data_IF_954184364428
#
_entry.id   IF_954184364428
#
_cell.length_a   1.000
_cell.length_b   1.000
_cell.length_c   1.000
_cell.angle_alpha   90.00
_cell.angle_beta   90.00
_cell.angle_gamma   90.00
#
_symmetry.space_group_name_H-M   'P 1'
#
loop_
_entity.id
_entity.type
_entity.pdbx_description
1 polymer ?
#
# COMPACT_ATOMS: atom_id res chain seq x y z
N UNK A 1 39.15 -20.53 32.00
CA UNK A 1 38.33 -18.84 31.76
C UNK A 1 38.53 -19.67 30.19
N UNK A 2 38.08 -20.04 28.99
CA UNK A 2 38.20 -20.10 27.83
C UNK A 2 37.46 -19.06 27.53
N UNK A 3 38.79 -18.26 26.78
CA UNK A 3 38.11 -16.91 25.94
C UNK A 3 37.80 -17.53 24.79
N UNK A 4 36.60 -17.51 24.41
CA UNK A 4 35.55 -17.33 23.00
C UNK A 4 36.93 -16.58 21.79
N UNK A 5 37.10 -17.78 21.18
CA UNK A 5 37.93 -17.43 19.55
C UNK A 5 36.59 -16.06 19.12
N UNK A 6 36.97 -14.87 19.09
CA UNK A 6 36.37 -14.42 18.38
C UNK A 6 36.20 -14.31 17.04
N UNK A 7 35.44 -14.49 15.96
CA UNK A 7 35.23 -15.00 14.65
C UNK A 7 35.91 -13.87 13.66
N UNK A 8 36.73 -14.66 12.84
CA UNK A 8 37.79 -13.53 12.51
C UNK A 8 37.46 -12.72 11.63
N UNK A 9 37.63 -11.32 11.18
CA UNK A 9 36.65 -10.33 10.51
C UNK A 9 36.59 -10.55 8.77
N UNK A 10 34.99 -11.09 8.46
CA UNK A 10 35.44 -10.58 6.96
C UNK A 10 34.57 -10.02 6.20
N UNK A 11 35.44 -8.87 6.09
CA UNK A 11 35.27 -7.60 5.46
C UNK A 11 34.82 -7.45 4.29
N UNK A 12 35.17 -8.76 3.68
CA UNK A 12 34.96 -8.78 1.77
C UNK A 12 33.63 -9.21 2.03
N UNK A 13 33.29 -10.14 2.40
CA UNK A 13 32.11 -10.71 2.59
C UNK A 13 31.06 -10.09 2.79
N UNK A 14 31.21 -8.74 4.26
CA UNK A 14 30.10 -8.41 4.49
C UNK A 14 29.85 -7.44 3.71
N UNK A 15 30.85 -6.41 2.83
CA UNK A 15 31.00 -5.55 1.87
C UNK A 15 29.80 -6.14 0.66
N UNK A 16 30.50 -6.72 -0.14
CA UNK A 16 29.79 -7.52 -1.09
C UNK A 16 28.41 -8.05 -0.53
N UNK A 17 27.87 -8.46 0.31
CA UNK A 17 26.56 -8.83 1.24
C UNK A 17 26.11 -7.25 1.46
N UNK A 18 26.36 -5.97 1.55
CA UNK A 18 25.79 -4.94 1.50
C UNK A 18 25.80 -4.45 0.44
N UNK A 19 27.26 -4.34 -0.55
CA UNK A 19 26.36 -4.03 -1.71
C UNK A 19 25.94 -4.61 -2.54
N UNK A 20 25.21 -6.09 -3.08
CA UNK A 20 24.49 -7.06 -3.12
C UNK A 20 22.87 -6.80 -3.00
N UNK A 21 23.00 -6.24 -1.51
CA UNK A 21 21.46 -5.51 -1.27
C UNK A 21 21.14 -4.17 -1.74
N UNK A 22 22.09 -3.36 -2.02
CA UNK A 22 22.16 -2.02 -2.53
C UNK A 22 21.68 -2.06 -3.81
N UNK A 23 22.42 -2.86 -4.41
CA UNK A 23 21.82 -3.59 -6.16
C UNK A 23 20.71 -3.72 -5.99
N UNK A 24 20.39 -4.73 -5.47
CA UNK A 24 18.81 -5.28 -4.94
C UNK A 24 17.81 -4.17 -4.86
N UNK A 25 17.83 -3.17 -3.97
CA UNK A 25 17.15 -2.44 -3.86
C UNK A 25 17.14 -1.22 -4.60
N UNK A 26 17.99 -1.03 -5.41
CA UNK A 26 18.16 -0.15 -6.71
C UNK A 26 17.25 -0.99 -7.91
N UNK A 27 16.99 -2.30 -8.24
CA UNK A 27 16.94 -3.07 -9.28
C UNK A 27 16.94 -4.07 -8.59
N UNK A 28 15.59 -5.03 -8.43
CA UNK A 28 15.06 -5.99 -7.73
C UNK A 28 16.05 -7.32 -9.00
N UNK A 29 16.75 -8.06 -8.30
CA UNK A 29 17.73 -8.81 -8.97
C UNK A 29 16.85 -10.49 -9.08
N UNK A 30 15.85 -10.35 -9.15
CA UNK A 30 14.84 -11.33 -9.70
C UNK A 30 13.45 -10.76 -9.88
N UNK A 31 12.91 -11.50 -11.30
CA UNK A 31 11.33 -11.13 -11.63
C UNK A 31 10.58 -11.74 -11.85
N UNK A 32 10.89 -13.34 -11.58
CA UNK A 32 10.16 -14.79 -11.97
C UNK A 32 10.13 -15.94 -10.86
N UNK A 33 9.33 -16.39 -10.63
CA UNK A 33 8.96 -17.37 -9.77
C UNK A 33 9.11 -17.19 -8.07
N UNK A 34 9.13 -18.25 -7.19
CA UNK A 34 9.61 -18.31 -5.79
C UNK A 34 10.94 -17.23 -5.37
N UNK A 35 11.45 -17.13 -5.93
CA UNK A 35 12.83 -16.26 -5.82
C UNK A 35 12.35 -14.92 -5.74
N UNK A 36 11.14 -14.10 -6.26
CA UNK A 36 11.00 -12.75 -6.34
C UNK A 36 10.43 -12.27 -4.51
N UNK A 37 9.85 -13.47 -3.78
CA UNK A 37 9.83 -13.22 -2.53
C UNK A 37 10.80 -12.58 -1.99
N UNK A 38 12.09 -13.49 -2.07
CA UNK A 38 13.60 -13.17 -1.58
C UNK A 38 13.73 -11.74 -1.46
N UNK A 39 13.67 -11.55 -3.01
CA UNK A 39 14.28 -10.55 -4.01
C UNK A 39 13.17 -9.22 -3.25
N UNK A 40 12.32 -9.35 -2.88
CA UNK A 40 11.24 -8.30 -2.18
C UNK A 40 11.57 -8.10 -0.88
N UNK A 41 11.59 -8.92 0.13
CA UNK A 41 12.08 -8.88 1.11
C UNK A 41 13.46 -8.19 1.57
N UNK A 42 14.40 -9.08 0.98
CA UNK A 42 15.80 -8.02 0.82
C UNK A 42 16.06 -6.33 0.60
N UNK A 43 15.25 -6.10 -1.01
CA UNK A 43 15.53 -5.02 -1.65
C UNK A 43 14.58 -4.24 -1.15
N UNK A 44 13.27 -4.32 -0.25
CA UNK A 44 12.36 -3.22 0.11
C UNK A 44 12.56 -2.48 0.75
N UNK A 45 13.30 -3.03 2.07
CA UNK A 45 13.52 -1.73 3.53
C UNK A 45 14.81 -0.61 2.22
N UNK A 46 15.53 -1.40 1.74
CA UNK A 46 16.76 -0.58 1.17
C UNK A 46 16.22 0.15 0.46
N UNK A 47 15.13 0.14 -0.41
CA UNK A 47 14.87 1.03 -1.89
C UNK A 47 13.91 2.23 -1.03
N UNK A 48 13.15 2.22 0.30
CA UNK A 48 12.22 2.94 0.66
C UNK A 48 12.84 3.40 1.94
N UNK A 49 14.23 3.08 2.54
CA UNK A 49 14.14 4.12 3.55
C UNK A 49 15.80 3.53 3.29
N UNK A 50 16.77 4.08 2.43
CA UNK A 50 18.25 3.89 1.88
C UNK A 50 18.88 5.05 2.87
N UNK A 51 18.36 5.99 2.97
CA UNK A 51 19.07 6.85 4.29
C UNK A 51 19.31 5.63 5.82
N UNK A 52 18.70 4.99 5.96
CA UNK A 52 18.91 4.27 7.41
C UNK A 52 19.86 3.31 7.09
N UNK A 53 19.79 2.93 5.98
CA UNK A 53 20.67 1.71 5.50
C UNK A 53 22.21 2.45 5.52
N UNK A 54 22.28 3.31 5.01
CA UNK A 54 23.29 4.41 4.51
C UNK A 54 23.88 4.71 5.82
N UNK A 55 22.94 5.57 7.15
CA UNK A 55 23.32 6.12 8.31
C UNK A 55 24.35 5.04 9.08
N UNK A 56 23.24 3.83 9.45
CA UNK A 56 23.93 2.73 9.86
C UNK A 56 25.08 2.05 9.12
N UNK A 57 25.47 1.72 8.17
CA UNK A 57 26.90 1.15 7.65
C UNK A 57 27.65 2.10 7.62
N UNK A 58 27.91 3.42 7.60
CA UNK A 58 28.71 4.39 8.05
C UNK A 58 29.22 4.50 9.02
N UNK A 59 28.29 4.74 9.96
CA UNK A 59 28.64 4.64 11.40
C UNK A 59 29.32 2.93 11.73
N UNK A 60 28.78 1.94 11.13
CA UNK A 60 29.57 0.81 11.02
C UNK A 60 31.04 1.05 10.84
N UNK A 61 30.94 1.37 9.71
CA UNK A 61 32.88 1.63 8.75
C UNK A 61 33.03 2.65 9.86
N UNK A 62 33.07 3.41 10.88
CA UNK A 62 33.44 4.13 11.00
C UNK A 62 33.86 3.90 12.64
N UNK A 63 33.13 3.06 13.13
CA UNK A 63 34.07 1.68 14.62
C UNK A 63 34.70 0.71 13.60
N UNK A 64 34.78 0.34 12.37
CA UNK A 64 35.67 -0.87 11.89
C UNK A 64 37.27 -0.19 12.13
N UNK A 65 36.55 1.49 11.30
CA UNK A 65 38.07 1.93 11.12
C UNK A 65 38.87 2.31 12.26
N UNK A 66 38.00 2.70 13.15
CA UNK A 66 39.09 2.89 14.85
C UNK A 66 39.97 1.61 14.91
N UNK A 67 39.44 0.12 14.43
CA UNK A 67 39.91 -0.85 15.32
C UNK A 67 40.84 -1.83 14.22
N UNK A 68 41.35 -0.55 13.11
CA UNK A 68 42.35 -1.43 12.15
C UNK A 68 41.83 -1.71 11.05
N UNK A 69 40.28 -2.15 10.99
CA UNK A 69 39.92 -3.17 9.86
C UNK A 69 40.19 -2.94 8.18
N UNK A 70 40.79 -1.71 8.31
CA UNK A 70 40.94 -0.97 6.88
C UNK A 70 42.89 -1.11 6.57
N UNK A 71 43.16 -1.73 7.69
CA UNK A 71 44.60 -1.16 7.37
C UNK A 71 45.28 -2.10 5.62
N UNK A 72 45.12 -2.87 5.89
CA UNK A 72 45.26 -4.46 4.53
C UNK A 72 44.88 -4.07 3.31
N UNK A 73 44.95 -4.46 2.22
CA UNK A 73 44.37 -4.84 1.26
C UNK A 73 43.19 -5.18 1.03
N UNK A 74 42.65 -6.12 1.49
CA UNK A 74 41.30 -6.93 2.50
C UNK A 74 40.71 -5.96 2.49
N UNK A 75 40.96 -5.07 3.55
CA UNK A 75 40.43 -4.01 3.88
C UNK A 75 40.13 -2.67 3.39
N UNK A 76 41.05 -2.16 2.77
CA UNK A 76 41.15 -1.32 1.62
C UNK A 76 39.67 -1.54 0.63
N UNK A 77 39.81 -2.85 0.19
CA UNK A 77 39.23 -3.57 -0.98
C UNK A 77 37.45 -3.55 -0.24
N UNK A 78 37.42 -3.90 0.87
CA UNK A 78 36.06 -3.89 1.48
C UNK A 78 35.26 -2.36 2.07
N UNK A 79 36.46 -1.48 2.31
CA UNK A 79 35.83 -0.22 2.15
C UNK A 79 35.67 0.29 1.01
N UNK A 80 36.34 -0.06 -0.49
CA UNK A 80 35.67 0.21 -1.51
C UNK A 80 34.57 0.16 -2.22
N UNK A 81 34.54 -1.32 -1.78
CA UNK A 81 33.06 -2.36 -1.94
C UNK A 81 32.11 -1.75 -1.46
N UNK A 82 31.82 -1.14 -0.04
CA UNK A 82 31.33 -0.42 0.77
C UNK A 82 30.85 1.05 0.49
N UNK A 83 31.74 1.77 0.26
CA UNK A 83 31.26 2.70 -0.96
C UNK A 83 30.51 2.89 -1.97
N UNK A 84 31.26 1.99 -2.51
CA UNK A 84 29.98 1.56 -3.90
C UNK A 84 28.56 1.48 -3.35
N UNK A 85 28.30 0.41 -2.50
CA UNK A 85 26.89 0.46 -1.83
C UNK A 85 26.57 1.60 -1.56
N UNK A 86 27.41 2.66 -1.04
CA UNK A 86 26.84 3.92 -0.54
C UNK A 86 26.50 5.06 -1.88
N UNK A 87 26.93 5.27 -2.63
CA UNK A 87 26.46 5.57 -3.95
C UNK A 87 25.75 5.02 -4.28
N UNK A 88 24.78 3.93 -4.74
CA UNK A 88 23.97 3.21 -5.14
C UNK A 88 23.14 3.43 -3.77
N UNK A 89 22.91 4.17 -2.71
CA UNK A 89 22.08 4.23 -1.38
C UNK A 89 21.80 5.66 -1.64
N UNK A 90 22.70 6.54 -1.83
CA UNK A 90 22.58 8.02 -2.74
C UNK A 90 21.78 8.10 -3.70
N UNK A 91 21.97 7.07 -4.81
CA UNK A 91 21.13 7.22 -5.87
C UNK A 91 19.63 6.76 -5.83
N UNK A 92 19.21 5.63 -5.06
CA UNK A 92 18.30 5.13 -4.22
C UNK A 92 17.01 6.93 -4.26
N UNK A 93 17.84 7.16 -2.43
CA UNK A 93 17.47 8.04 -2.08
C UNK A 93 16.88 9.29 -2.39
N UNK A 94 18.13 9.67 -3.44
CA UNK A 94 17.46 11.46 -4.79
C UNK A 94 16.31 10.41 -5.38
N UNK A 95 16.74 9.26 -6.49
CA UNK A 95 15.55 8.99 -6.80
C UNK A 95 14.13 8.65 -6.40
N UNK A 96 13.97 8.43 -5.57
CA UNK A 96 12.95 8.00 -4.35
C UNK A 96 12.11 9.67 -3.86
N UNK A 97 12.95 10.62 -4.24
CA UNK A 97 12.52 11.95 -3.73
C UNK A 97 12.29 12.98 -4.73
N UNK A 98 12.86 12.60 -6.03
CA UNK A 98 12.55 13.84 -7.44
C UNK A 98 11.68 12.87 -8.32
N UNK A 99 11.12 11.70 -8.21
CA UNK A 99 11.02 10.63 -9.19
C UNK A 99 9.14 10.99 -9.12
N UNK A 100 8.93 10.47 -7.80
CA UNK A 100 7.19 10.31 -7.87
C UNK A 100 6.56 11.24 -7.92
N UNK A 101 6.96 12.83 -7.89
CA UNK A 101 5.88 13.83 -7.58
C UNK A 101 5.25 13.88 -9.19
N UNK A 102 6.28 14.43 -9.71
CA UNK A 102 6.45 15.06 -11.35
C UNK A 102 5.56 13.70 -12.11
N UNK A 103 5.50 12.19 -11.97
CA UNK A 103 4.67 11.06 -12.43
C UNK A 103 3.00 11.34 -11.65
N UNK A 104 2.92 11.09 -10.37
CA UNK A 104 1.80 11.76 -9.49
C UNK A 104 0.81 12.21 -10.28
N UNK A 105 1.61 14.00 -10.07
CA UNK A 105 0.93 14.29 -10.97
C UNK A 105 0.03 14.79 -12.50
N UNK A 106 1.48 14.15 -13.20
CA UNK A 106 0.79 13.94 -14.83
C UNK A 106 -0.11 12.83 -14.64
N UNK A 107 -0.25 11.83 -13.89
CA UNK A 107 -1.34 11.03 -13.98
C UNK A 107 -2.71 11.88 -13.49
N UNK A 108 -2.08 12.47 -12.21
CA UNK A 108 -3.57 13.12 -12.00
C UNK A 108 -4.14 14.41 -13.31
N UNK A 109 -3.29 14.91 -13.30
CA UNK A 109 -3.31 15.78 -14.91
C UNK A 109 -4.12 14.99 -15.71
N UNK A 110 -3.39 14.27 -16.25
CA UNK A 110 -4.00 13.18 -17.15
C UNK A 110 -5.37 13.33 -16.74
N UNK A 111 -6.36 12.82 -16.31
CA UNK A 111 -7.66 12.32 -15.65
C UNK A 111 -8.01 13.17 -15.19
N UNK A 112 -7.96 14.38 -14.58
CA UNK A 112 -8.76 15.05 -14.21
C UNK A 112 -8.69 16.65 -14.63
N UNK A 113 -8.04 16.63 -15.76
CA UNK A 113 -7.07 18.17 -16.45
C UNK A 113 -6.03 18.92 -16.04
N UNK A 114 -5.81 19.62 -16.53
CA UNK A 114 -4.77 20.36 -15.85
C UNK A 114 -5.03 21.37 -14.82
N UNK A 115 -6.43 22.28 -14.43
CA UNK A 115 -7.45 23.12 -13.59
C UNK A 115 -7.91 22.08 -12.59
N UNK A 116 -7.43 20.91 -12.12
CA UNK A 116 -8.00 20.53 -10.58
C UNK A 116 -7.82 20.98 -9.68
N UNK A 117 -6.50 21.67 -9.30
CA UNK A 117 -6.17 22.19 -8.30
C UNK A 117 -6.74 23.61 -7.99
N UNK A 118 -7.98 24.27 -9.08
CA UNK A 118 -8.73 25.06 -8.71
C UNK A 118 -9.80 24.65 -8.38
N UNK A 119 -10.01 23.28 -8.37
CA UNK A 119 -11.03 22.83 -7.65
C UNK A 119 -11.05 22.23 -5.95
N UNK A 120 -9.77 22.02 -5.80
CA UNK A 120 -8.79 21.97 -4.55
C UNK A 120 -9.21 23.18 -4.18
N UNK A 121 -8.66 24.20 -4.27
CA UNK A 121 -8.49 25.93 -3.90
C UNK A 121 -10.32 25.65 -2.99
N UNK A 122 -11.22 25.40 -3.77
CA UNK A 122 -12.64 25.74 -2.76
C UNK A 122 -12.40 25.03 -1.35
N UNK A 123 -12.03 23.82 -0.99
CA UNK A 123 -12.37 22.92 -0.24
C UNK A 123 -11.55 23.75 1.27
N UNK A 124 -12.37 23.65 2.28
CA UNK A 124 -11.91 24.09 3.87
C UNK A 124 -11.03 23.36 4.04
N UNK A 125 -9.94 23.05 3.52
CA UNK A 125 -8.71 22.58 4.29
C UNK A 125 -7.54 23.38 4.21
N UNK A 126 -7.08 24.19 5.21
CA UNK A 126 -5.57 24.45 5.32
C UNK A 126 -4.77 23.44 6.20
N UNK A 127 -3.96 22.63 5.08
CA UNK A 127 -3.16 21.75 5.96
C UNK A 127 -2.53 22.27 6.96
N UNK A 128 -3.07 21.83 8.32
CA UNK A 128 -2.32 22.36 9.25
C UNK A 128 -0.10 22.02 9.12
N UNK A 129 0.15 22.90 8.81
CA UNK A 129 1.88 23.06 8.76
C UNK A 129 2.32 21.91 9.63
N UNK A 130 2.76 20.69 9.32
CA UNK A 130 3.35 19.51 9.97
C UNK A 130 4.93 19.96 9.59
N UNK A 131 5.20 21.07 10.68
CA UNK A 131 6.43 21.77 11.27
C UNK A 131 7.91 21.03 11.59
N UNK A 132 7.21 19.70 11.19
CA UNK A 132 8.69 18.92 11.49
C UNK A 132 9.30 17.51 10.48
N UNK A 133 10.14 17.72 10.31
CA UNK A 133 10.21 16.67 9.19
C UNK A 133 9.43 15.05 9.43
N UNK A 134 9.33 14.64 8.33
CA UNK A 134 8.92 13.38 7.84
C UNK A 134 9.91 12.08 8.16
N UNK A 135 10.24 11.65 9.45
CA UNK A 135 11.54 10.40 9.44
C UNK A 135 9.93 9.07 9.80
N UNK A 136 11.11 8.17 9.31
CA UNK A 136 10.38 6.65 9.30
C UNK A 136 9.39 6.21 10.63
N UNK A 137 10.46 6.52 11.59
CA UNK A 137 10.06 6.76 12.93
C UNK A 137 9.04 7.63 13.47
N UNK A 138 8.77 8.90 12.75
CA UNK A 138 7.42 9.40 13.49
C UNK A 138 6.01 8.16 12.61
N UNK A 139 6.49 8.06 11.27
CA UNK A 139 5.07 7.01 11.03
C UNK A 139 4.55 5.90 11.73
N UNK A 140 6.19 5.41 12.48
CA UNK A 140 5.74 4.26 13.23
C UNK A 140 4.70 4.80 14.40
N UNK A 141 4.58 5.89 15.00
CA UNK A 141 4.05 6.67 15.94
C UNK A 141 2.88 7.13 15.56
N UNK A 142 2.50 6.92 13.96
CA UNK A 142 1.04 7.89 13.75
C UNK A 142 0.28 7.36 14.87
N UNK A 143 0.03 6.45 14.65
CA UNK A 143 -1.12 5.40 15.23
C UNK A 143 -1.63 6.15 16.82
N UNK A 144 -0.15 6.11 17.31
CA UNK A 144 -0.60 7.17 18.65
C UNK A 144 -1.20 8.14 18.81
N UNK A 145 -0.90 9.12 17.47
CA UNK A 145 -1.62 10.46 17.23
C UNK A 145 -3.58 10.44 16.84
N UNK A 146 -3.55 9.43 16.05
CA UNK A 146 -4.98 9.77 15.77
C UNK A 146 -5.80 8.49 16.13
N UNK A 147 -5.39 7.89 17.10
CA UNK A 147 -6.28 6.73 17.17
C UNK A 147 -6.12 6.29 18.90
N UNK A 148 -7.24 6.63 19.16
CA UNK A 148 -7.67 6.54 20.52
C UNK A 148 -8.06 5.17 21.23
N UNK A 149 -8.20 4.48 22.43
CA UNK A 149 -8.44 2.87 22.44
C UNK A 149 -10.04 3.09 22.52
N UNK A 150 -10.79 3.79 22.58
CA UNK A 150 -12.02 4.00 22.45
C UNK A 150 -12.36 3.99 21.07
N UNK A 151 -11.56 4.49 20.27
CA UNK A 151 -11.85 4.17 18.60
C UNK A 151 -11.11 2.86 17.76
N UNK A 152 -11.04 2.06 19.01
CA UNK A 152 -11.00 0.42 18.35
C UNK A 152 -12.51 0.00 18.63
N UNK A 153 -12.84 -0.98 16.93
CA UNK A 153 -14.44 -1.44 17.12
C UNK A 153 -14.40 -2.34 16.46
N UNK A 154 -15.29 -2.87 16.69
CA UNK A 154 -15.40 -4.26 16.35
C UNK A 154 -16.76 -4.05 15.31
N UNK A 155 -16.82 -4.74 14.01
CA UNK A 155 -17.12 -4.29 12.47
C UNK A 155 -18.17 -5.40 12.24
N UNK A 156 -18.11 -6.66 12.82
CA UNK A 156 -18.58 -8.14 12.38
C UNK A 156 -18.24 -9.03 13.30
N UNK A 157 -18.74 -10.22 13.39
CA UNK A 157 -19.14 -10.99 14.44
C UNK A 157 -17.73 -12.21 14.69
N UNK A 158 -16.78 -12.50 13.68
CA UNK A 158 -15.85 -12.76 13.70
C UNK A 158 -14.61 -12.18 14.86
N UNK A 159 -15.29 -11.04 15.52
CA UNK A 159 -14.22 -10.74 16.84
C UNK A 159 -12.93 -9.76 16.36
N UNK A 160 -11.59 -10.63 17.02
CA UNK A 160 -10.52 -9.90 16.43
C UNK A 160 -10.46 -10.38 14.86
N UNK A 161 -10.64 -11.15 14.21
CA UNK A 161 -10.62 -10.87 12.83
C UNK A 161 -11.56 -9.41 11.86
N UNK A 162 -12.69 -9.04 12.93
CA UNK A 162 -13.03 -7.85 12.58
C UNK A 162 -12.82 -6.56 13.58
N UNK A 163 -11.75 -6.50 13.92
CA UNK A 163 -11.51 -4.96 14.41
C UNK A 163 -10.56 -4.30 13.33
N UNK A 164 -11.88 -2.69 13.51
CA UNK A 164 -10.93 -1.86 12.83
C UNK A 164 -10.56 -0.62 13.98
N UNK A 165 -9.84 -0.07 13.46
CA UNK A 165 -8.76 1.48 13.84
C UNK A 165 -9.36 2.57 13.48
N UNK A 166 -10.06 3.71 14.01
CA UNK A 166 -10.70 5.49 13.41
C UNK A 166 -10.00 5.77 13.91
N UNK A 167 -8.70 6.33 12.60
CA UNK A 167 -8.34 7.72 12.56
C UNK A 167 -8.77 8.74 12.59
N UNK A 168 -8.56 9.56 13.52
CA UNK A 168 -8.95 11.38 13.63
C UNK A 168 -8.08 11.93 14.28
N UNK A 169 -8.29 13.00 13.92
CA UNK A 169 -7.98 14.51 14.91
C UNK A 169 -8.85 14.45 15.98
N UNK A 170 -8.25 14.69 17.38
CA UNK A 170 -9.02 14.76 18.69
C UNK A 170 -9.75 15.87 18.70
N UNK A 171 -9.60 17.19 17.81
CA UNK A 171 -10.25 18.22 17.83
C UNK A 171 -10.85 18.46 16.70
N UNK A 172 -11.38 16.65 15.93
CA UNK A 172 -12.17 16.69 14.78
C UNK A 172 -13.63 17.15 15.63
N UNK A 173 -14.60 17.93 15.36
CA UNK A 173 -16.14 17.75 15.42
C UNK A 173 -16.69 16.82 15.60
N UNK A 174 -17.57 16.32 16.49
CA UNK A 174 -18.35 14.68 15.90
C UNK A 174 -19.57 15.03 15.09
N UNK A 175 -19.83 15.95 14.75
CA UNK A 175 -20.98 16.63 13.42
C UNK A 175 -20.54 17.18 12.45
N UNK A 176 -19.25 17.15 12.43
CA UNK A 176 -17.86 17.66 11.35
C UNK A 176 -18.41 16.70 9.72
N UNK A 177 -18.95 15.92 9.67
CA UNK A 177 -19.23 15.39 8.67
C UNK A 177 -17.61 14.93 7.58
N UNK A 178 -16.94 14.82 8.05
CA UNK A 178 -15.91 14.64 7.72
C UNK A 178 -15.49 13.11 6.60
N UNK A 179 -14.65 13.71 5.53
CA UNK A 179 -14.62 12.74 4.37
C UNK A 179 -14.23 11.72 5.19
N UNK A 180 -14.64 10.51 4.63
CA UNK A 180 -13.79 8.74 4.98
C UNK A 180 -13.10 8.08 4.31
N UNK A 181 -12.05 7.73 4.59
CA UNK A 181 -11.25 6.40 4.16
C UNK A 181 -10.88 4.98 4.48
N UNK A 182 -11.61 4.07 4.08
CA UNK A 182 -12.03 2.92 4.32
C UNK A 182 -10.23 2.13 3.85
N UNK A 183 -9.25 1.84 5.02
CA UNK A 183 -7.71 1.19 4.39
C UNK A 183 -7.86 -0.59 4.63
N UNK A 184 -8.11 -1.05 3.30
CA UNK A 184 -7.77 -2.23 3.62
C UNK A 184 -6.27 -3.31 3.43
N UNK A 185 -6.09 -3.68 4.54
CA UNK A 185 -3.94 -4.17 4.32
C UNK A 185 -3.95 -5.06 3.45
N UNK A 186 -2.88 -5.05 2.90
CA UNK A 186 -2.40 -6.34 2.13
C UNK A 186 -1.88 -7.55 3.29
N UNK A 187 -0.89 -8.28 2.43
CA UNK A 187 -0.92 -9.95 3.16
C UNK A 187 -1.18 -11.07 2.46
N UNK A 188 -1.04 -10.94 1.09
CA UNK A 188 -1.39 -12.19 0.48
C UNK A 188 -2.52 -13.26 1.10
N UNK A 189 -3.47 -12.48 0.98
CA UNK A 189 -4.57 -13.24 1.93
C UNK A 189 -4.66 -13.54 3.34
N UNK A 190 -3.31 -13.71 3.58
CA UNK A 190 -2.68 -14.73 4.64
C UNK A 190 -2.17 -13.68 6.09
N UNK A 191 -2.11 -12.86 5.77
CA UNK A 191 -2.01 -11.58 6.48
C UNK A 191 -2.92 -10.78 6.34
N UNK A 192 -3.86 -9.68 7.44
CA UNK A 192 -4.26 -8.72 7.35
C UNK A 192 -4.94 -8.15 8.69
N UNK A 193 -3.11 -7.49 8.92
CA UNK A 193 -4.03 -6.76 10.06
C UNK A 193 -3.71 -5.54 9.56
N UNK A 194 -4.63 -4.48 10.45
CA UNK A 194 -4.94 -3.21 10.54
C UNK A 194 -3.59 -2.32 11.08
N UNK A 195 -2.76 -2.50 11.30
CA UNK A 195 -1.45 -2.33 11.75
C UNK A 195 0.45 -2.79 11.20
N UNK A 196 0.99 -2.33 10.33
CA UNK A 196 1.28 -1.12 10.50
C UNK A 196 1.41 -0.44 9.10
N UNK A 197 0.27 -0.94 8.15
CA UNK A 197 0.02 -0.40 6.73
C UNK A 197 -0.58 0.44 6.26
N UNK A 198 -0.19 1.94 5.16
CA UNK A 198 -0.30 2.84 4.88
C UNK A 198 -0.72 3.75 6.35
N UNK A 199 0.22 3.82 6.99
CA UNK A 199 0.56 4.99 8.31
C UNK A 199 0.90 6.05 7.56
N UNK A 200 1.83 6.95 6.44
CA UNK A 200 1.71 7.65 5.59
C UNK A 200 0.84 8.00 5.02
N UNK A 201 -0.51 7.54 4.70
CA UNK A 201 -1.59 7.74 3.80
C UNK A 201 -2.64 8.29 4.88
N UNK A 202 -2.90 7.72 5.66
CA UNK A 202 -3.77 7.37 7.14
C UNK A 202 -3.35 8.76 7.76
N UNK A 203 -2.40 9.01 8.02
CA UNK A 203 -1.79 10.28 8.95
C UNK A 203 -1.49 10.97 8.42
N UNK A 204 -1.83 11.75 7.19
CA UNK A 204 -1.60 12.20 6.43
C UNK A 204 -3.36 13.01 5.80
N UNK A 205 -3.98 12.08 5.94
CA UNK A 205 -5.21 12.62 5.85
C UNK A 205 -6.36 12.52 7.14
N UNK A 206 -5.88 12.21 7.98
CA UNK A 206 -6.22 12.58 9.47
C UNK A 206 -5.80 13.53 9.55
N UNK A 207 -4.27 13.98 9.49
CA UNK A 207 -3.68 15.84 9.19
C UNK A 207 -4.74 16.67 8.98
N UNK A 208 -5.29 16.26 7.86
CA UNK A 208 -6.29 17.06 6.58
C UNK A 208 -7.86 16.81 7.32
N UNK A 209 -8.00 16.22 8.46
CA UNK A 209 -9.25 16.69 8.81
C UNK A 209 -10.25 15.33 8.26
N UNK A 210 -9.52 14.44 7.37
CA UNK A 210 -10.29 13.11 6.93
C UNK A 210 -10.47 12.16 8.57
N UNK A 211 -11.47 11.27 8.21
CA UNK A 211 -11.62 9.77 9.07
C UNK A 211 -11.19 8.82 8.28
N UNK A 212 -9.99 8.14 8.69
CA UNK A 212 -9.48 7.03 8.06
C UNK A 212 -10.18 5.55 8.81
N UNK A 213 -10.71 4.42 8.20
CA UNK A 213 -11.05 3.05 9.18
C UNK A 213 -9.85 2.34 8.81
N UNK A 214 -8.81 1.76 9.40
CA UNK A 214 -8.15 0.50 9.00
C UNK A 214 -8.73 -0.78 9.81
N UNK A 215 -9.11 -1.78 9.12
CA UNK A 215 -9.57 -2.89 9.08
C UNK A 215 -8.60 -3.96 9.11
N UNK A 216 -9.10 -4.94 10.06
CA UNK A 216 -8.53 -6.44 9.82
C UNK A 216 -9.67 -7.10 9.29
N UNK A 217 -9.09 -8.43 8.66
CA UNK A 217 -10.47 -9.17 7.82
C UNK A 217 -10.33 -10.51 8.26
N UNK A 218 -10.59 -11.51 8.51
CA UNK A 218 -10.84 -13.10 8.57
C UNK A 218 -9.30 -13.50 7.05
N UNK A 219 -8.31 -14.29 7.74
CA UNK A 219 -7.19 -14.60 6.89
C UNK A 219 -6.96 -15.74 6.58
N UNK A 220 -6.08 -16.45 5.39
CA UNK A 220 -6.02 -17.66 5.20
C UNK A 220 -4.78 -18.02 5.83
N UNK A 221 -5.05 -19.49 6.34
CA UNK A 221 -5.34 -20.29 5.46
C UNK A 221 -6.56 -21.57 7.01
N UNK A 222 -7.27 -20.40 7.73
CA UNK A 222 -8.08 -20.47 8.44
C UNK A 222 -9.40 -20.38 7.93
N UNK A 223 -9.41 -19.07 7.30
CA UNK A 223 -10.29 -18.44 6.52
C UNK A 223 -10.19 -18.57 4.87
N UNK A 224 -10.92 -19.05 4.04
CA UNK A 224 -10.58 -19.29 2.54
C UNK A 224 -11.80 -18.24 1.85
N UNK A 225 -11.41 -18.03 0.36
CA UNK A 225 -12.25 -17.32 -0.36
C UNK A 225 -13.57 -17.61 -0.34
N UNK A 226 -14.88 -16.92 -0.23
CA UNK A 226 -14.55 -15.46 0.02
C UNK A 226 -14.69 -14.80 0.82
N UNK A 227 -13.98 -15.22 2.19
CA UNK A 227 -14.15 -14.85 3.50
C UNK A 227 -13.87 -13.26 3.89
N UNK A 228 -12.26 -13.03 3.12
CA UNK A 228 -11.79 -11.61 2.90
C UNK A 228 -12.95 -10.77 2.18
N UNK A 229 -13.65 -10.78 1.14
CA UNK A 229 -13.98 -10.13 0.69
C UNK A 229 -15.76 -9.23 1.15
N UNK A 230 -15.84 -10.56 1.78
CA UNK A 230 -17.23 -10.25 2.93
C UNK A 230 -16.95 -9.78 4.15
N UNK A 231 -15.80 -9.83 4.38
CA UNK A 231 -15.30 -8.98 6.12
C UNK A 231 -14.82 -6.99 5.41
N UNK A 232 -14.85 -7.46 3.89
CA UNK A 232 -14.52 -5.34 3.71
C UNK A 232 -15.73 -5.04 3.26
N UNK A 233 -16.81 -6.11 2.71
CA UNK A 233 -17.99 -5.14 2.25
C UNK A 233 -18.61 -4.97 3.71
N UNK A 234 -18.47 -6.08 4.66
CA UNK A 234 -19.63 -5.83 6.16
C UNK A 234 -18.46 -4.62 7.04
N UNK A 235 -17.61 -4.21 6.92
CA UNK A 235 -16.95 -3.09 7.53
C UNK A 235 -17.31 -2.17 6.67
N UNK A 236 -17.50 -2.15 5.16
CA UNK A 236 -18.19 -0.93 4.49
C UNK A 236 -19.30 -1.02 5.39
N UNK A 237 -20.42 -1.57 5.48
CA UNK A 237 -21.35 -1.42 5.84
C UNK A 237 -21.62 -0.83 7.53
N UNK A 238 -20.40 -1.04 7.98
CA UNK A 238 -20.56 -0.71 9.78
C UNK A 238 -20.00 0.80 9.33
N UNK A 239 -19.26 1.21 8.47
CA UNK A 239 -19.16 2.51 8.28
C UNK A 239 -20.22 3.36 8.06
N UNK A 240 -20.66 2.90 6.97
CA UNK A 240 -22.24 3.55 6.89
C UNK A 240 -22.95 3.42 7.60
N UNK A 241 -23.31 2.98 8.63
CA UNK A 241 -23.88 2.79 9.48
C UNK A 241 -23.48 3.65 10.88
N UNK A 242 -22.18 3.59 11.19
CA UNK A 242 -22.02 4.08 12.64
C UNK A 242 -20.54 5.00 12.57
N UNK A 243 -20.03 5.70 11.48
CA UNK A 243 -18.90 6.73 11.18
C UNK A 243 -19.43 7.83 11.54
N UNK A 244 -20.79 8.30 11.30
CA UNK A 244 -21.09 9.48 11.86
C UNK A 244 -20.75 9.87 13.51
N UNK A 245 -21.04 9.00 14.24
CA UNK A 245 -20.71 9.22 15.59
C UNK A 245 -19.03 9.59 16.23
N UNK A 246 -18.17 9.22 14.86
CA UNK A 246 -16.73 9.66 15.01
C UNK A 246 -16.42 10.95 14.20
N UNK A 247 -17.42 11.52 13.59
CA UNK A 247 -17.25 13.06 12.94
C UNK A 247 -17.31 12.62 11.14
N UNK A 248 -17.45 11.63 10.94
CA UNK A 248 -17.08 11.15 9.48
C UNK A 248 -18.53 10.99 8.55
N UNK A 249 -18.45 11.56 7.91
CA UNK A 249 -19.67 11.66 6.59
C UNK A 249 -19.68 10.15 5.96
N UNK A 250 -21.01 9.48 6.23
CA UNK A 250 -21.41 7.82 5.72
C UNK A 250 -21.78 8.18 4.22
N UNK A 251 -22.01 9.13 3.88
CA UNK A 251 -22.24 9.39 2.31
C UNK A 251 -21.02 9.80 1.49
N UNK A 252 -19.88 9.88 1.93
CA UNK A 252 -18.78 10.16 1.53
C UNK A 252 -17.60 8.54 2.15
N UNK A 253 -17.54 7.60 1.24
CA UNK A 253 -16.72 7.14 2.04
C UNK A 253 -15.93 6.37 0.75
N UNK A 254 -14.86 6.49 0.56
CA UNK A 254 -13.90 6.41 -0.51
C UNK A 254 -13.10 5.03 0.21
N UNK A 255 -12.53 4.44 -0.43
CA UNK A 255 -11.71 2.71 0.07
C UNK A 255 -10.23 2.67 -0.97
N UNK A 256 -9.44 2.46 0.02
CA UNK A 256 -8.13 2.46 -0.45
C UNK A 256 -7.56 0.93 0.19
N UNK A 257 -6.46 0.43 -0.37
CA UNK A 257 -5.88 -1.23 -0.48
C UNK A 257 -4.19 -1.15 -0.99
N UNK A 258 -3.56 -1.70 -0.38
CA UNK A 258 -2.67 -2.32 -1.07
C UNK A 258 -2.39 -3.88 -0.93
N UNK A 259 -1.71 -4.50 -2.30
CA UNK A 259 -1.16 -5.80 -2.59
C UNK A 259 -2.60 -6.19 -2.21
N UNK A 260 -2.83 -7.90 -2.05
CA UNK A 260 -4.16 -8.24 -1.58
C UNK A 260 -4.97 -7.57 -0.86
N UNK A 261 -5.09 -5.96 -0.23
CA UNK A 261 -5.93 -5.53 0.31
C UNK A 261 -6.76 -4.63 -0.92
N UNK A 262 -5.36 -4.13 -1.72
CA UNK A 262 -5.70 -3.20 -3.62
C UNK A 262 -6.60 -4.19 -4.29
N UNK A 263 -6.28 -5.64 -4.18
CA UNK A 263 -7.30 -6.64 -5.18
C UNK A 263 -8.79 -6.30 -4.00
N UNK A 264 -8.78 -6.41 -2.85
CA UNK A 264 -10.25 -6.33 -2.32
C UNK A 264 -10.36 -4.86 -2.50
N UNK A 265 -9.37 -3.87 -2.53
CA UNK A 265 -10.47 -2.60 -2.73
C UNK A 265 -10.87 -2.68 -3.77
N UNK A 266 -10.96 -2.84 -5.24
CA UNK A 266 -10.53 -2.75 -6.59
C UNK A 266 -12.44 -3.76 -6.69
N UNK A 267 -12.16 -4.86 -5.98
CA UNK A 267 -13.34 -5.67 -6.13
C UNK A 267 -14.37 -5.11 -5.04
N UNK A 268 -14.23 -4.74 -4.00
CA UNK A 268 -15.39 -4.12 -3.36
C UNK A 268 -16.02 -3.14 -4.17
N UNK A 269 -15.45 -2.01 -4.87
CA UNK A 269 -15.71 -1.14 -5.67
C UNK A 269 -16.63 -1.59 -6.74
N UNK A 270 -16.12 -2.69 -7.89
CA UNK A 270 -16.52 -2.97 -8.78
C UNK A 270 -17.95 -3.68 -8.58
N UNK A 271 -18.20 -4.31 -7.18
CA UNK A 271 -19.06 -5.04 -6.75
C UNK A 271 -20.07 -4.71 -6.00
N UNK A 272 -20.50 -3.11 -5.61
CA UNK A 272 -21.42 -2.20 -5.07
C UNK A 272 -22.55 -3.42 -4.63
N UNK A 273 -23.04 -3.98 -3.61
CA UNK A 273 -24.09 -4.65 -3.54
C UNK A 273 -24.86 -5.98 -4.43
N UNK A 274 -23.30 -6.81 -4.63
CA UNK A 274 -23.23 -7.68 -5.02
C UNK A 274 -23.57 -8.51 -3.88
N UNK A 275 -24.77 -10.02 -3.78
CA UNK A 275 -25.21 -10.27 -2.81
C UNK A 275 -24.05 -12.03 -2.28
N UNK A 276 -23.38 -12.27 -3.95
CA UNK A 276 -22.02 -13.16 -3.58
C UNK A 276 -20.96 -13.24 -2.64
N UNK A 277 -21.06 -11.82 -2.27
CA UNK A 277 -20.03 -10.96 -1.62
C UNK A 277 -20.71 -10.58 -0.24
N UNK A 278 -21.92 -11.24 0.13
CA UNK A 278 -22.84 -9.95 1.32
C UNK A 278 -23.43 -11.01 1.54
N UNK A 279 -23.03 -12.52 2.15
CA UNK A 279 -24.08 -13.31 2.83
C UNK A 279 -24.68 -12.84 3.85
N UNK A 280 -26.16 -12.50 4.50
CA UNK A 280 -26.60 -12.14 5.38
C UNK A 280 -26.48 -10.66 5.87
N UNK A 281 -26.51 -9.93 4.63
CA UNK A 281 -26.27 -8.45 4.67
C UNK A 281 -26.82 -7.66 3.31
N UNK A 282 -27.73 -8.61 2.82
CA UNK A 282 -27.66 -8.70 0.81
C UNK A 282 -27.47 -7.17 0.82
N UNK A 283 -28.70 -6.56 1.51
CA UNK A 283 -29.71 -5.36 1.25
C UNK A 283 -29.11 -3.93 2.27
N UNK A 284 -27.87 -4.44 2.51
CA UNK A 284 -27.23 -3.16 3.17
C UNK A 284 -25.86 -2.95 2.10
N UNK A 285 -26.23 -1.28 1.59
CA UNK A 285 -25.33 -0.35 0.75
C UNK A 285 -23.91 -0.34 0.86
N UNK A 286 -23.30 -1.09 -0.03
CA UNK A 286 -21.47 -1.08 0.35
C UNK A 286 -20.68 -0.19 -0.91
N UNK A 287 -21.31 0.63 -2.06
CA UNK A 287 -21.25 1.51 -2.34
C UNK A 287 -20.05 2.47 -2.10
N UNK A 288 -18.76 2.76 -2.72
CA UNK A 288 -18.47 3.64 -2.76
C UNK A 288 -17.62 4.94 -3.45
N UNK A 289 -17.50 6.33 -3.07
CA UNK A 289 -17.26 7.12 -3.59
C UNK A 289 -16.12 7.08 -4.54
N UNK A 290 -15.65 6.70 -3.67
CA UNK A 290 -13.64 6.25 -4.50
C UNK A 290 -13.10 5.02 -4.57
N UNK A 291 -12.27 5.04 -5.40
CA UNK A 291 -11.44 3.51 -4.62
C UNK A 291 -10.11 3.98 -5.32
N UNK A 292 -8.73 3.41 -4.48
CA UNK A 292 -7.68 3.53 -4.98
C UNK A 292 -6.80 2.30 -4.29
N UNK A 293 -6.52 1.41 -5.16
CA UNK A 293 -5.88 0.23 -5.41
C UNK A 293 -4.72 0.20 -5.48
N UNK A 294 -3.75 0.10 -4.40
CA UNK A 294 -2.50 0.24 -4.74
C UNK A 294 -1.40 -0.94 -4.54
N UNK A 295 -0.87 -1.09 -5.68
CA UNK A 295 -0.07 -2.57 -6.23
C UNK A 295 -1.18 -3.49 -6.05
N UNK A 296 -2.40 -3.59 -6.66
CA UNK A 296 -3.32 -4.77 -6.52
C UNK A 296 -2.73 -5.54 -7.71
N UNK A 297 -3.89 -6.84 -7.32
CA UNK A 297 -3.92 -8.11 -7.55
C UNK A 297 -5.14 -8.08 -8.63
N UNK A 298 -5.36 -8.28 -9.87
CA UNK A 298 -6.82 -7.58 -10.42
C UNK A 298 -7.11 -8.64 -11.89
N UNK A 299 -6.12 -9.43 -11.45
CA UNK A 299 -6.71 -11.01 -12.46
C UNK A 299 -5.80 -12.22 -12.26
N UNK A 300 -6.66 -13.43 -11.07
CA UNK A 300 -6.30 -14.35 -11.08
C UNK A 300 -6.59 -15.56 -11.48
N UNK A 301 -6.79 -15.68 -13.01
CA UNK A 301 -7.55 -16.76 -13.94
C UNK A 301 -6.00 -16.94 -14.71
N UNK A 302 -5.59 -15.69 -15.04
CA UNK A 302 -4.23 -16.23 -16.70
C UNK A 302 -3.21 -17.25 -15.93
N UNK A 303 -3.03 -17.62 -17.05
CA UNK A 303 -1.79 -18.52 -16.17
C UNK A 303 -0.12 -18.61 -17.04
N UNK A 304 -0.21 -17.57 -18.48
CA UNK A 304 0.41 -18.13 -19.10
C UNK A 304 1.53 -17.00 -19.53
N UNK A 305 1.89 -15.76 -17.79
CA UNK A 305 3.27 -14.69 -18.09
C UNK A 305 3.58 -15.55 -16.65
N UNK A 306 5.00 -14.78 -16.70
CA UNK A 306 5.60 -15.24 -15.91
C UNK A 306 5.41 -14.91 -14.53
N UNK A 307 5.51 -15.80 -13.21
CA UNK A 307 5.27 -15.75 -12.17
C UNK A 307 3.40 -16.26 -11.93
N UNK A 308 2.81 -16.76 -13.00
CA UNK A 308 1.26 -16.94 -12.75
C UNK A 308 1.03 -18.38 -12.31
N UNK A 309 1.71 -19.02 -12.75
CA UNK A 309 1.65 -20.54 -12.37
C UNK A 309 1.16 -20.94 -10.84
N UNK A 310 3.10 -19.79 -10.65
CA UNK A 310 3.12 -20.44 -8.94
C UNK A 310 2.00 -19.11 -8.31
N UNK A 311 1.71 -18.66 -8.94
CA UNK A 311 0.43 -17.37 -8.02
C UNK A 311 -0.84 -18.42 -7.89
N UNK A 312 -1.24 -19.26 -9.10
CA UNK A 312 -2.40 -19.26 -9.11
C UNK A 312 -2.75 -20.71 -8.35
N UNK A 313 -1.13 -21.44 -8.36
CA UNK A 313 -0.85 -22.61 -7.48
C UNK A 313 -1.09 -22.43 -5.79
N UNK A 314 -0.27 -20.47 -5.13
CA UNK A 314 -0.87 -20.31 -4.00
C UNK A 314 -2.05 -19.88 -3.29
N UNK A 315 -2.45 -19.19 -4.41
CA UNK A 315 -3.95 -19.57 -4.59
C UNK A 315 -5.18 -20.74 -4.16
N UNK A 316 -4.63 -21.68 -5.18
CA UNK A 316 -5.33 -23.03 -5.24
C UNK A 316 -5.01 -23.90 -3.69
N UNK A 317 -3.57 -23.58 -3.16
CA UNK A 317 -3.21 -24.31 -1.80
C UNK A 317 -3.86 -23.74 -0.57
N UNK A 318 -3.71 -22.09 -0.84
CA UNK A 318 -3.60 -21.12 1.04
C UNK A 318 -4.85 -20.52 0.75
N UNK A 319 -5.56 -19.93 -0.35
CA UNK A 319 -6.75 -18.94 -0.10
C UNK A 319 -7.96 -19.55 -0.53
N UNK A 320 -7.96 -20.28 -1.87
CA UNK A 320 -9.17 -20.97 -2.30
C UNK A 320 -9.47 -22.34 -1.76
N UNK A 321 -8.44 -22.93 -1.87
CA UNK A 321 -8.48 -24.18 -1.47
C UNK A 321 -9.69 -25.36 -2.45
N UNK A 322 -9.41 -24.57 -3.40
CA UNK A 322 -9.98 -25.79 -5.18
C UNK A 322 -9.04 -25.21 -6.24
N UNK A 323 -9.02 -26.26 -7.11
CA UNK A 323 -8.20 -26.77 -7.92
C UNK A 323 -9.13 -25.61 -8.86
N UNK A 324 -8.06 -24.66 -9.72
CA UNK A 324 -8.35 -23.59 -10.71
C UNK A 324 -8.83 -24.39 -11.85
N UNK A 325 -8.41 -25.66 -12.29
CA UNK A 325 -8.88 -26.38 -13.46
C UNK A 325 -10.26 -27.00 -13.36
N UNK A 326 -10.96 -26.64 -12.27
CA UNK A 326 -12.21 -27.67 -11.72
C UNK A 326 -13.48 -26.51 -11.54
N UNK A 327 -12.59 -25.54 -10.99
CA UNK A 327 -13.69 -24.29 -10.33
C UNK A 327 -12.93 -23.05 -11.03
N UNK A 328 -13.13 -22.67 -11.88
CA UNK A 328 -12.64 -21.46 -12.65
C UNK A 328 -13.38 -20.28 -12.30
N UNK A 329 -14.57 -20.41 -12.63
CA UNK A 329 -15.25 -19.45 -12.03
C UNK A 329 -15.33 -18.79 -10.60
N UNK A 330 -14.43 -19.19 -9.61
CA UNK A 330 -14.36 -18.91 -8.36
C UNK A 330 -13.33 -17.85 -8.66
N UNK A 331 -12.07 -18.21 -9.80
CA UNK A 331 -11.00 -17.01 -9.53
C UNK A 331 -11.67 -16.22 -10.98
N UNK A 332 -12.30 -16.78 -11.44
CA UNK A 332 -12.89 -15.26 -12.20
C UNK A 332 -13.90 -14.49 -11.28
N UNK A 333 -14.75 -14.79 -10.53
CA UNK A 333 -15.68 -13.94 -9.96
C UNK A 333 -14.43 -13.25 -8.89
N UNK A 334 -13.38 -13.74 -8.81
CA UNK A 334 -12.18 -13.11 -7.77
C UNK A 334 -11.62 -11.88 -8.27
N UNK A 335 -11.48 -11.77 -10.08
CA UNK A 335 -10.67 -11.06 -10.30
C UNK A 335 -11.73 -9.47 -10.75
N UNK A 336 -11.12 -8.57 -10.37
CA UNK A 336 -11.76 -7.10 -10.46
C UNK A 336 -11.82 -7.02 -12.21
N UNK A 337 -10.41 -7.08 -12.78
CA UNK A 337 -11.08 -7.00 -14.58
C UNK A 337 -12.27 -7.56 -15.01
N UNK A 338 -12.76 -8.45 -14.09
CA UNK A 338 -14.19 -9.15 -14.72
C UNK A 338 -15.25 -8.52 -14.27
N UNK A 339 -15.39 -7.37 -13.29
CA UNK A 339 -16.02 -6.31 -12.69
C UNK A 339 -16.56 -5.13 -13.61
N UNK A 340 -15.38 -4.42 -14.28
CA UNK A 340 -15.33 -3.07 -15.11
C UNK A 340 -17.16 -2.85 -15.45
N UNK A 341 -17.15 -1.80 -15.37
CA UNK A 341 -19.35 -1.64 -15.19
C UNK A 341 -18.90 0.12 -15.33
N UNK A 342 -19.72 0.29 -16.25
CA UNK A 342 -19.79 1.74 -16.98
C UNK A 342 -19.68 2.92 -16.09
N UNK A 343 -20.91 2.48 -14.81
CA UNK A 343 -20.99 3.42 -13.14
C UNK A 343 -19.66 2.68 -12.37
N UNK A 344 -18.77 2.28 -12.74
CA UNK A 344 -17.68 2.55 -11.30
C UNK A 344 -17.50 3.69 -10.90
N UNK A 345 -17.04 3.92 -9.66
CA UNK A 345 -16.67 5.05 -9.00
C UNK A 345 -15.21 5.90 -9.88
N UNK A 346 -14.92 6.95 -9.37
CA UNK A 346 -13.69 7.07 -9.38
C UNK A 346 -12.68 6.19 -9.05
N UNK A 347 -11.26 6.15 -9.78
CA UNK A 347 -10.30 5.54 -9.33
C UNK A 347 -9.18 5.97 -9.31
N UNK A 348 -8.11 5.94 -8.50
CA UNK A 348 -6.66 5.78 -8.69
C UNK A 348 -6.09 4.84 -8.58
N UNK A 349 -5.56 4.39 -9.22
CA UNK A 349 -4.57 2.99 -9.67
C UNK A 349 -3.50 3.06 -9.27
N UNK A 350 -2.11 2.77 -8.69
CA UNK A 350 -0.91 3.43 -8.18
C UNK A 350 0.15 1.55 -8.08
N UNK A 351 0.25 1.82 -9.08
CA UNK A 351 1.59 0.57 -9.05
C UNK A 351 3.20 1.17 -9.29
N UNK A 352 4.22 0.07 -8.45
CA UNK A 352 5.70 0.08 -8.65
C UNK A 352 6.24 -0.47 -9.88
N UNK A 353 6.72 -0.06 -10.87
CA UNK A 353 7.50 -0.33 -12.22
C UNK A 353 8.87 -1.22 -12.09
N UNK A 354 9.10 -1.41 -10.88
CA UNK A 354 10.21 -2.33 -10.47
C UNK A 354 9.18 -3.55 -9.17
N UNK A 355 7.93 -3.76 -9.26
CA UNK A 355 7.70 -4.78 -8.56
C UNK A 355 7.59 -5.91 -8.61
N UNK A 356 8.44 -6.91 -7.60
CA UNK A 356 8.77 -8.24 -8.19
C UNK A 356 8.00 -9.05 -8.12
N UNK A 357 7.06 -9.20 -6.65
CA UNK A 357 5.65 -9.78 -6.86
C UNK A 357 4.62 -9.46 -7.62
N UNK A 358 3.78 -8.21 -8.23
CA UNK A 358 2.82 -8.50 -8.91
C UNK A 358 3.61 -7.58 -9.93
N UNK A 359 3.69 -7.87 -11.35
CA UNK A 359 4.39 -7.67 -12.73
C UNK A 359 3.24 -6.05 -12.52
N UNK A 360 3.91 -4.69 -12.87
CA UNK A 360 3.44 -3.86 -13.42
C UNK A 360 2.16 -4.20 -14.47
N UNK A 361 2.48 -4.95 -15.87
CA UNK A 361 1.84 -5.48 -16.89
C UNK A 361 -0.39 -5.52 -16.19
N UNK A 362 0.24 -5.78 -15.47
CA UNK A 362 -1.41 -6.21 -14.32
C UNK A 362 -2.14 -5.12 -14.01
N UNK A 363 -1.39 -4.07 -14.03
CA UNK A 363 -2.33 -3.17 -13.49
C UNK A 363 -2.58 -2.03 -14.69
N UNK A 364 -1.51 -2.36 -15.96
CA UNK A 364 -1.99 -1.70 -17.68
C UNK A 364 -3.10 -2.29 -17.82
N UNK A 365 -2.93 -3.35 -17.82
CA UNK A 365 -4.27 -4.08 -18.48
C UNK A 365 -5.51 -4.06 -17.47
N UNK A 366 -5.40 -3.79 -16.31
CA UNK A 366 -7.19 -3.27 -15.32
C UNK A 366 -7.15 -2.34 -15.60
N UNK A 367 -6.42 -0.99 -15.68
CA UNK A 367 -6.70 0.46 -15.99
C UNK A 367 -7.03 0.59 -17.55
N UNK A 368 -6.64 -0.25 -18.41
CA UNK A 368 -6.65 0.02 -19.83
C UNK A 368 -8.28 -0.37 -20.02
N UNK A 369 -9.09 -1.90 -19.18
CA UNK A 369 -10.30 -2.07 -19.67
C UNK A 369 -10.92 -1.27 -18.71
N UNK A 370 -10.97 -0.98 -17.74
CA UNK A 370 -11.49 0.41 -16.50
C UNK A 370 -11.91 1.81 -17.57
N UNK A 371 -10.55 1.93 -17.98
CA UNK A 371 -10.62 3.60 -19.06
C UNK A 371 -11.82 2.90 -20.37
N UNK A 372 -11.32 1.62 -20.76
CA UNK A 372 -12.60 1.85 -21.98
C UNK A 372 -13.90 1.51 -21.58
N UNK A 373 -14.18 1.63 -20.45
CA UNK A 373 -15.85 0.98 -20.17
C UNK A 373 -16.43 2.27 -18.87
N UNK A 374 -15.33 2.30 -18.17
CA UNK A 374 -15.76 3.59 -16.71
C UNK A 374 -16.64 4.66 -17.51
N UNK A 375 -17.57 5.62 -17.09
CA UNK A 375 -17.74 6.88 -17.63
C UNK A 375 -17.04 7.61 -16.29
N UNK A 376 -16.39 7.30 -14.93
CA UNK A 376 -15.70 8.12 -14.12
C UNK A 376 -14.52 8.20 -14.35
N UNK A 377 -13.57 9.28 -13.83
CA UNK A 377 -12.40 9.12 -14.04
C UNK A 377 -11.15 8.13 -13.20
N UNK A 378 -10.53 7.63 -14.16
CA UNK A 378 -9.48 6.63 -13.98
C UNK A 378 -7.94 6.95 -14.03
N UNK A 379 -7.75 7.89 -12.76
CA UNK A 379 -5.96 8.09 -12.85
C UNK A 379 -5.44 6.99 -12.34
N UNK A 380 -3.95 6.86 -12.90
CA UNK A 380 -2.57 5.61 -13.12
C UNK A 380 -1.82 6.64 -12.93
N UNK A 381 -0.90 6.04 -11.65
CA UNK A 381 0.44 6.22 -12.03
C UNK A 381 1.24 5.28 -11.70
N UNK A 382 2.52 4.94 -12.72
CA UNK A 382 3.68 4.04 -12.63
C UNK A 382 4.51 4.34 -12.53
N UNK A 383 4.75 4.40 -10.95
CA UNK A 383 5.98 4.75 -9.63
C UNK A 383 6.90 3.82 -10.28
N UNK A 384 8.04 4.91 -11.07
CA UNK A 384 9.53 4.16 -11.94
C UNK A 384 10.23 3.92 -10.22
N UNK A 385 11.38 2.93 -10.26
CA UNK A 385 12.03 2.94 -9.48
C UNK A 385 10.94 2.17 -8.23
N UNK A 386 9.86 2.04 -8.40
CA UNK A 386 8.92 1.53 -7.10
C UNK A 386 8.97 0.09 -7.06
N UNK A 387 9.11 -0.58 -6.06
CA UNK A 387 9.04 -1.63 -4.87
C UNK A 387 7.39 -2.09 -5.24
N UNK A 388 7.31 -3.21 -4.72
CA UNK A 388 5.97 -3.55 -3.97
C UNK A 388 6.06 -3.23 -2.75
N UNK A 389 4.77 -2.80 -1.96
CA UNK A 389 4.43 -2.50 -0.70
C UNK A 389 5.61 -0.65 -0.38
N UNK A 390 5.97 0.37 -1.73
CA UNK A 390 6.46 0.94 -1.42
C UNK A 390 5.67 2.53 -0.33
N UNK A 391 4.42 2.31 0.06
CA UNK A 391 3.56 3.49 0.82
C UNK A 391 3.91 2.95 2.37
N UNK A 392 4.30 1.72 2.66
CA UNK A 392 4.59 1.11 3.77
C UNK A 392 5.08 1.97 5.04
N UNK A 393 6.37 2.16 4.69
CA UNK A 393 7.26 3.12 5.51
C UNK A 393 7.26 4.66 4.96
N UNK A 394 7.33 5.74 6.05
CA UNK A 394 7.67 6.81 6.01
C UNK A 394 8.72 7.84 5.19
N UNK A 395 8.68 6.79 3.91
CA UNK A 395 9.53 7.43 2.57
C UNK A 395 9.06 8.38 1.93
N UNK A 396 10.17 8.94 1.10
CA UNK A 396 9.39 10.38 0.30
C UNK A 396 8.78 9.84 -0.92
N UNK A 397 8.91 8.92 -1.26
CA UNK A 397 7.85 8.46 -1.96
C UNK A 397 6.07 8.06 -1.83
N UNK A 398 6.63 7.68 -0.29
CA UNK A 398 5.06 7.67 -0.08
C UNK A 398 4.54 8.43 0.32
N UNK A 399 4.48 9.90 0.90
CA UNK A 399 4.47 10.73 1.22
C UNK A 399 3.86 11.81 0.13
N UNK A 400 4.90 11.38 -1.32
CA UNK A 400 4.12 11.63 -2.45
C UNK A 400 2.55 11.06 -2.73
N UNK A 401 3.00 9.79 -3.05
CA UNK A 401 1.99 9.00 -3.25
C UNK A 401 0.84 9.42 -2.03
N UNK A 402 0.82 9.87 -1.28
CA UNK A 402 -0.17 10.45 0.06
C UNK A 402 -0.19 11.72 -0.11
N UNK A 403 0.18 12.55 -0.62
CA UNK A 403 -0.22 13.87 -1.03
C UNK A 403 -1.31 13.61 -2.08
N UNK A 404 -0.39 12.68 -3.12
CA UNK A 404 -1.25 12.48 -4.70
C UNK A 404 -2.92 12.00 -4.41
N UNK A 405 -2.82 10.83 -3.35
CA UNK A 405 -4.00 10.42 -2.91
C UNK A 405 -4.94 11.28 -2.55
N UNK A 406 -4.38 12.09 -1.50
CA UNK A 406 -5.47 13.13 -1.15
C UNK A 406 -5.58 14.09 -1.71
N UNK A 407 -5.01 14.56 -2.72
CA UNK A 407 -5.56 15.24 -3.97
C UNK A 407 -6.36 14.50 -4.79
N UNK A 408 -6.38 13.68 -5.27
CA UNK A 408 -7.62 12.90 -5.81
C UNK A 408 -8.42 12.53 -5.19
N UNK A 409 -8.66 12.16 -3.77
CA UNK A 409 -10.03 11.57 -3.03
C UNK A 409 -10.90 13.29 -2.87
N UNK A 410 -9.92 14.61 -2.66
CA UNK A 410 -10.26 15.84 -1.98
C UNK A 410 -10.94 16.21 -3.56
N UNK A 411 -10.44 16.10 -4.93
CA UNK A 411 -11.38 16.72 -6.03
C UNK A 411 -12.19 15.68 -6.11
N UNK A 412 -12.42 14.55 -6.13
CA UNK A 412 -13.69 13.23 -5.63
C UNK A 412 -15.04 13.97 -4.61
N UNK A 413 -14.83 14.38 -3.69
CA UNK A 413 -15.03 14.92 -2.72
C UNK A 413 -16.09 16.48 -3.42
N UNK A 414 -14.93 17.15 -3.63
CA UNK A 414 -15.08 18.29 -4.49
C UNK A 414 -16.45 18.27 -5.45
N UNK A 415 -16.08 17.59 -6.25
CA UNK A 415 -16.96 17.34 -7.33
C UNK A 415 -18.21 16.16 -7.36
N UNK A 416 -17.98 15.68 -6.21
CA UNK A 416 -19.39 14.82 -6.21
C UNK A 416 -20.23 15.15 -4.95
N UNK A 417 -21.14 16.53 -5.20
CA UNK A 417 -21.87 16.79 -4.29
C UNK A 417 -23.03 15.63 -3.14
N UNK A 418 -22.74 16.15 -1.63
CA UNK A 418 -23.69 15.09 -0.68
C UNK A 418 -24.89 14.94 -1.32
N UNK A 419 -25.37 13.84 -1.55
CA UNK A 419 -26.65 13.55 -1.50
C UNK A 419 -27.79 14.64 -0.48
N UNK A 420 -28.63 15.38 -1.55
CA UNK A 420 -29.57 16.11 -0.10
C UNK A 420 -30.75 15.41 0.77
#
# INVERSE_FOLDING_TARGET
MRFRRMARPRPLTRAAVELLNAANGLRPLSGSGYSTVLAFWLGWPTSEVPGVYLGASVLDALRRGRRGDFGGLKGKAALALTAAAWVILAVIRYRGATTPGPVLEAGLTEQLGPDYAKELATLPTEPMRSRGRNLPLRTAMARRRYVETTNVVCYGPYGRANLADIWRRRDLPRDAKAPVLVQVPGGAWVLGWRRPQAYPLMSHLAARGWVCVSLNYRVSPRHTWPDHIVDVKRALAWVKENIAAYGGDPNFVAISGGSAGGHLCALAALTPNDPRFQPGFEQVDTSVAAAVPVYGRYDWFTTDAPGRREFVGLLETFVVKRKFSTHRDIFVDASPIHHVRADAPPFFVLHGRHDSLIPVAEAHAFVEELRAVSKSPVAYADLPHAQHAFDVFGSPRAHHTAEAVARFLSWVYATTPPAT
#
